data_IF_058370235337
#
_entry.id   IF_058370235337
#
_cell.length_a   1.000
_cell.length_b   1.000
_cell.length_c   1.000
_cell.angle_alpha   90.00
_cell.angle_beta   90.00
_cell.angle_gamma   90.00
#
_symmetry.space_group_name_H-M   'P 1'
#
loop_
_entity.id
_entity.type
_entity.pdbx_description
1 polymer ?
#
# COMPACT_ATOMS: atom_id res chain seq x y z
N UNK A 1 48.79 -6.07 -48.42
CA UNK A 1 48.86 -6.43 -46.91
C UNK A 1 47.65 -5.21 -46.39
N UNK A 2 46.36 -5.62 -46.41
CA UNK A 2 45.06 -4.61 -45.61
C UNK A 2 45.54 -5.02 -44.10
N UNK A 3 46.19 -4.26 -43.15
CA UNK A 3 46.12 -4.35 -41.94
C UNK A 3 44.93 -4.19 -41.66
N UNK A 4 44.24 -4.92 -40.86
CA UNK A 4 43.71 -4.28 -39.67
C UNK A 4 42.83 -3.26 -39.43
N UNK A 5 41.16 -3.34 -39.98
CA UNK A 5 40.23 -2.34 -40.10
C UNK A 5 39.53 -3.47 -38.66
N UNK A 6 39.79 -2.57 -37.47
CA UNK A 6 39.12 -2.45 -36.58
C UNK A 6 37.93 -2.33 -36.41
N UNK A 7 36.92 -3.51 -36.38
CA UNK A 7 35.68 -3.44 -36.65
C UNK A 7 35.29 -3.28 -35.15
N UNK A 8 34.62 -1.80 -34.55
CA UNK A 8 34.29 -1.68 -33.37
C UNK A 8 32.33 -2.25 -33.69
N UNK A 9 32.38 -3.45 -33.08
CA UNK A 9 30.97 -3.81 -32.43
C UNK A 9 30.30 -2.53 -32.37
N UNK A 10 29.35 -2.20 -32.69
CA UNK A 10 28.15 -0.99 -32.27
C UNK A 10 27.34 -2.13 -31.59
N UNK A 11 26.85 -1.82 -30.39
CA UNK A 11 25.98 -2.56 -29.50
C UNK A 11 24.54 -2.63 -30.63
N UNK A 12 24.11 -3.60 -30.84
CA UNK A 12 22.54 -3.54 -31.44
C UNK A 12 21.44 -2.35 -30.61
N UNK A 13 21.46 -1.28 -31.42
CA UNK A 13 19.70 -0.78 -30.68
C UNK A 13 19.01 -1.34 -31.28
N UNK A 14 18.04 -1.88 -30.38
CA UNK A 14 16.74 -1.53 -30.64
C UNK A 14 15.45 -0.39 -30.76
N UNK A 15 14.98 -0.23 -31.81
CA UNK A 15 14.10 0.61 -32.06
C UNK A 15 13.03 0.71 -30.92
N UNK A 16 12.84 1.26 -30.10
CA UNK A 16 11.94 1.49 -29.35
C UNK A 16 11.16 2.58 -29.97
N UNK A 17 9.57 2.12 -30.23
CA UNK A 17 8.49 3.04 -30.76
C UNK A 17 7.43 3.19 -29.71
N UNK A 18 7.41 2.82 -28.22
CA UNK A 18 6.36 2.61 -27.17
C UNK A 18 6.46 3.76 -26.58
N UNK A 19 5.16 4.67 -26.53
CA UNK A 19 5.10 6.20 -26.14
C UNK A 19 4.81 5.89 -24.57
N UNK A 20 5.11 4.84 -23.92
CA UNK A 20 4.84 4.37 -22.47
C UNK A 20 6.37 3.93 -21.77
N UNK A 21 7.30 4.75 -21.94
CA UNK A 21 8.52 4.12 -21.29
C UNK A 21 8.65 3.57 -19.86
N UNK A 22 7.68 3.77 -18.96
CA UNK A 22 7.41 3.71 -17.71
C UNK A 22 5.92 4.06 -17.40
N UNK A 23 5.22 3.03 -16.97
CA UNK A 23 4.06 2.52 -16.39
C UNK A 23 4.61 2.36 -14.96
N UNK A 24 3.99 3.20 -14.05
CA UNK A 24 3.92 2.86 -12.29
C UNK A 24 2.68 3.23 -11.58
N UNK A 25 2.28 2.34 -10.66
CA UNK A 25 1.32 2.86 -10.00
C UNK A 25 1.99 3.05 -8.31
N UNK A 26 1.38 4.02 -7.12
CA UNK A 26 1.40 4.28 -6.00
C UNK A 26 0.57 4.52 -5.49
N UNK A 27 0.10 3.79 -4.04
CA UNK A 27 -0.58 3.91 -2.95
C UNK A 27 -0.44 5.25 -2.28
N UNK A 28 -1.00 6.28 -1.77
CA UNK A 28 -0.76 7.50 -0.71
C UNK A 28 -0.60 6.44 0.49
N UNK A 29 0.13 7.64 1.51
CA UNK A 29 0.63 6.81 2.27
C UNK A 29 -0.20 6.40 3.91
N UNK A 30 -1.49 7.18 3.78
CA UNK A 30 -2.29 7.53 4.61
C UNK A 30 -3.64 6.53 4.02
N UNK A 31 -4.56 6.09 4.84
CA UNK A 31 -5.97 5.44 4.64
C UNK A 31 -6.60 6.42 5.37
N UNK A 32 -7.83 6.69 4.21
CA UNK A 32 -9.08 7.57 4.60
C UNK A 32 -10.29 6.94 4.38
N UNK A 33 -11.29 6.54 5.45
CA UNK A 33 -12.43 5.85 5.38
C UNK A 33 -12.10 4.13 5.04
N UNK A 34 -11.02 3.25 5.99
CA UNK A 34 -10.83 2.44 5.04
C UNK A 34 -10.39 2.26 3.91
N UNK A 35 -9.95 3.37 3.06
CA UNK A 35 -9.22 2.95 1.64
C UNK A 35 -7.69 3.47 1.47
N UNK A 36 -6.85 3.60 0.87
CA UNK A 36 -6.14 4.49 -0.48
C UNK A 36 -6.48 4.39 -1.62
N UNK A 37 -5.85 5.79 -2.01
CA UNK A 37 -5.95 6.33 -3.37
C UNK A 37 -4.86 5.56 -3.62
N UNK A 38 -4.84 4.84 -5.19
CA UNK A 38 -3.58 4.40 -6.14
C UNK A 38 -3.80 5.50 -7.33
N UNK A 39 -2.56 5.98 -7.33
CA UNK A 39 -2.22 6.64 -8.52
C UNK A 39 -1.42 6.28 -9.53
N UNK A 40 -1.61 5.98 -11.05
CA UNK A 40 -1.18 5.69 -12.04
C UNK A 40 -0.70 7.25 -12.39
N UNK A 41 0.85 6.65 -12.76
CA UNK A 41 2.42 7.31 -13.35
C UNK A 41 2.46 6.97 -14.70
N UNK A 42 2.23 7.39 -15.94
CA UNK A 42 2.21 7.37 -17.05
C UNK A 42 3.44 8.53 -17.50
N UNK A 43 4.47 8.24 -17.78
CA UNK A 43 5.29 8.93 -18.95
C UNK A 43 5.84 8.08 -20.34
N UNK A 44 5.43 9.35 -21.38
CA UNK A 44 5.94 9.25 -22.69
C UNK A 44 7.25 10.19 -22.87
N UNK A 45 7.83 9.01 -22.64
CA UNK A 45 9.66 9.54 -23.47
C UNK A 45 9.21 9.93 -24.77
N UNK A 46 8.57 9.43 -25.53
CA UNK A 46 9.11 10.04 -27.00
C UNK A 46 8.37 11.51 -27.09
N UNK A 47 9.49 12.30 -28.27
CA UNK A 47 9.35 13.79 -28.34
C UNK A 47 7.97 14.21 -29.04
N UNK A 48 7.07 13.09 -29.43
CA UNK A 48 5.50 13.63 -29.71
C UNK A 48 4.47 13.36 -28.62
N UNK A 49 3.47 14.19 -28.92
CA UNK A 49 2.50 13.83 -28.27
C UNK A 49 1.83 11.97 -28.50
N UNK A 50 1.27 11.49 -26.98
CA UNK A 50 0.68 10.16 -27.33
C UNK A 50 -1.10 10.66 -26.76
N UNK A 51 -1.63 9.18 -27.28
CA UNK A 51 -2.74 8.99 -26.46
C UNK A 51 -2.93 7.80 -25.76
N UNK A 52 -3.73 7.80 -24.40
CA UNK A 52 -3.33 6.81 -23.41
C UNK A 52 -5.01 6.13 -22.89
N UNK A 53 -5.73 4.72 -23.32
CA UNK A 53 -6.77 4.35 -22.62
C UNK A 53 -5.91 4.19 -21.50
N UNK A 54 -6.85 4.34 -20.12
CA UNK A 54 -6.26 4.49 -19.13
C UNK A 54 -7.71 2.76 -18.57
N UNK A 55 -7.47 1.98 -18.03
CA UNK A 55 -8.56 0.99 -17.59
C UNK A 55 -7.67 0.79 -15.75
N UNK A 56 -8.91 -0.02 -15.34
CA UNK A 56 -8.33 -0.58 -13.58
C UNK A 56 -9.79 -1.78 -13.41
N UNK A 57 -9.32 -2.71 -13.02
CA UNK A 57 -9.83 -3.59 -12.00
C UNK A 57 -9.33 -3.86 -10.69
N UNK A 58 -10.87 -4.10 -9.90
CA UNK A 58 -10.00 -4.44 -8.19
C UNK A 58 -10.54 -5.54 -8.13
N UNK A 59 -9.28 -6.30 -7.38
CA UNK A 59 -9.44 -8.05 -7.10
C UNK A 59 -9.50 -8.39 -8.89
N UNK A 60 -10.16 -9.51 -8.84
CA UNK A 60 -10.66 -10.26 -9.95
C UNK A 60 -11.89 -9.82 -10.54
N UNK A 61 -11.95 -8.21 -10.67
CA UNK A 61 -13.75 -7.40 -10.96
C UNK A 61 -13.50 -7.44 -12.48
N UNK A 62 -14.41 -6.85 -13.34
CA UNK A 62 -14.30 -6.14 -14.56
C UNK A 62 -13.48 -5.00 -14.56
N UNK A 63 -12.53 -5.33 -16.16
CA UNK A 63 -12.34 -3.57 -16.49
C UNK A 63 -13.33 -2.90 -16.94
N UNK A 64 -12.71 -1.28 -16.53
CA UNK A 64 -13.46 -0.77 -15.68
C UNK A 64 -12.68 0.57 -16.44
N UNK A 65 -13.00 1.55 -17.64
CA UNK A 65 -12.91 2.49 -18.02
C UNK A 65 -12.77 3.74 -16.90
N UNK A 66 -11.07 4.14 -17.17
CA UNK A 66 -10.74 5.35 -15.99
C UNK A 66 -10.84 6.84 -16.97
N UNK A 67 -9.72 6.48 -18.39
CA UNK A 67 -9.84 7.65 -19.69
C UNK A 67 -10.05 7.01 -20.57
N UNK A 68 -10.82 7.26 -21.70
CA UNK A 68 -10.75 6.82 -22.77
C UNK A 68 -9.84 7.36 -23.88
N UNK A 69 -9.39 8.58 -23.31
CA UNK A 69 -8.47 9.25 -24.09
C UNK A 69 -7.75 10.46 -23.03
N UNK A 70 -6.65 9.63 -22.72
CA UNK A 70 -5.52 10.65 -21.74
C UNK A 70 -4.71 11.34 -22.94
N UNK A 71 -4.50 12.43 -23.25
CA UNK A 71 -3.14 13.30 -24.14
C UNK A 71 -1.90 13.27 -22.92
N UNK A 72 -0.85 12.63 -23.37
CA UNK A 72 0.56 13.27 -22.83
C UNK A 72 1.42 13.76 -23.35
N UNK A 73 1.87 14.82 -23.56
CA UNK A 73 3.05 15.74 -24.23
C UNK A 73 4.27 15.09 -24.30
N UNK A 74 4.73 15.19 -25.41
CA UNK A 74 6.29 14.31 -25.56
C UNK A 74 7.54 14.50 -24.53
N UNK A 75 7.72 13.67 -23.74
CA UNK A 75 8.82 14.20 -22.74
C UNK A 75 8.08 13.88 -21.00
N UNK A 76 6.97 14.17 -21.30
CA UNK A 76 5.70 14.48 -20.30
C UNK A 76 5.53 13.67 -19.33
N UNK A 77 5.25 13.66 -17.81
CA UNK A 77 5.02 12.57 -17.15
C UNK A 77 3.61 12.58 -16.91
N UNK A 78 2.27 12.34 -16.83
CA UNK A 78 0.99 12.38 -16.31
C UNK A 78 0.52 11.76 -15.06
N UNK A 79 0.13 12.31 -14.03
CA UNK A 79 -0.11 11.59 -12.59
C UNK A 79 -1.18 12.18 -12.01
N UNK A 80 -2.09 12.12 -13.16
CA UNK A 80 -3.95 12.96 -12.76
C UNK A 80 -4.78 11.77 -12.33
N UNK A 81 -4.69 10.37 -13.11
CA UNK A 81 -5.14 9.14 -12.79
C UNK A 81 -5.13 8.80 -11.94
N UNK A 82 -6.47 8.48 -10.69
CA UNK A 82 -6.82 8.12 -9.16
C UNK A 82 -7.95 7.30 -9.53
N UNK A 83 -7.57 5.88 -8.50
CA UNK A 83 -8.85 5.41 -8.04
C UNK A 83 -8.53 4.72 -6.80
N UNK A 84 -9.75 5.27 -5.47
CA UNK A 84 -9.82 4.91 -3.79
C UNK A 84 -9.88 3.25 -4.48
N UNK A 85 -8.90 2.87 -3.51
CA UNK A 85 -9.02 1.32 -2.99
C UNK A 85 -9.23 0.66 -1.82
N UNK A 86 -10.41 0.09 -1.39
CA UNK A 86 -10.82 -0.98 0.05
C UNK A 86 -9.58 -1.19 0.71
N UNK A 87 -9.24 -1.40 1.84
CA UNK A 87 -8.95 -1.81 2.51
C UNK A 87 -9.01 -3.87 2.45
N UNK A 88 -7.98 -4.23 1.83
CA UNK A 88 -7.90 -6.26 1.52
C UNK A 88 -7.77 -6.29 0.13
N UNK A 89 -8.52 -5.43 -0.72
CA UNK A 89 -7.67 -5.33 -2.53
C UNK A 89 -7.15 -5.07 -2.79
N UNK A 90 -6.94 -5.22 -3.75
CA UNK A 90 -5.78 -5.07 -4.73
C UNK A 90 -6.18 -4.14 -6.19
N UNK A 91 -5.48 -2.98 -6.46
CA UNK A 91 -6.35 -2.56 -8.26
C UNK A 91 -4.78 -3.05 -9.11
N UNK A 92 -5.50 -3.39 -10.18
CA UNK A 92 -5.01 -3.58 -11.03
C UNK A 92 -5.09 -2.37 -12.30
N UNK A 93 -4.03 -1.70 -13.05
CA UNK A 93 -4.47 -0.72 -13.94
C UNK A 93 -3.89 -1.09 -15.10
N UNK A 94 -3.96 -0.88 -16.33
CA UNK A 94 -4.20 -1.30 -17.75
C UNK A 94 -4.22 -0.33 -18.77
N UNK A 95 -3.30 0.40 -19.35
CA UNK A 95 -2.48 0.94 -20.41
C UNK A 95 -2.87 0.95 -21.92
N UNK A 96 -3.10 1.56 -22.50
CA UNK A 96 -3.46 1.30 -23.84
C UNK A 96 -2.89 2.13 -24.62
N UNK A 97 -2.07 2.23 -25.31
CA UNK A 97 -1.27 3.46 -25.64
C UNK A 97 -1.32 3.36 -27.78
N UNK A 98 -1.48 4.74 -28.46
CA UNK A 98 -1.39 4.95 -29.56
C UNK A 98 -0.52 6.16 -29.62
N UNK A 99 -0.25 7.11 -31.10
CA UNK A 99 0.88 7.83 -31.55
C UNK A 99 -0.41 8.43 -32.40
N UNK A 100 -1.71 8.30 -32.97
CA UNK A 100 -2.53 8.41 -33.80
C UNK A 100 -3.50 8.94 -33.22
N UNK A 101 -4.24 8.29 -32.62
CA UNK A 101 -5.29 9.13 -31.87
C UNK A 101 -5.96 8.36 -30.70
N UNK A 102 -7.32 8.48 -30.14
CA UNK A 102 -8.49 8.23 -29.27
C UNK A 102 -8.99 6.46 -29.76
N UNK A 103 -8.95 6.12 -31.06
CA UNK A 103 -9.48 4.92 -31.27
C UNK A 103 -8.54 3.86 -30.89
N UNK A 104 -7.26 3.67 -30.99
CA UNK A 104 -6.56 2.65 -30.51
C UNK A 104 -6.61 1.29 -31.41
N UNK A 105 -7.18 1.74 -32.82
CA UNK A 105 -6.71 0.79 -33.81
C UNK A 105 -5.46 0.58 -34.36
N UNK A 106 -4.54 1.31 -33.98
CA UNK A 106 -3.02 0.94 -34.32
C UNK A 106 -2.35 0.72 -32.93
N UNK A 107 -2.89 0.27 -31.76
CA UNK A 107 -2.47 0.10 -30.55
C UNK A 107 -0.66 -0.40 -30.59
N UNK A 108 0.07 0.14 -30.25
CA UNK A 108 1.54 -0.42 -29.63
C UNK A 108 1.85 -0.95 -28.86
N UNK A 109 1.24 -0.83 -27.70
CA UNK A 109 1.61 -1.72 -26.33
C UNK A 109 0.22 -1.78 -25.45
N UNK A 110 0.23 -2.88 -24.75
CA UNK A 110 -1.29 -3.19 -23.96
C UNK A 110 -0.19 -3.46 -22.47
N UNK A 111 0.40 -2.32 -21.59
CA UNK A 111 0.84 -2.79 -20.04
C UNK A 111 -0.15 -2.65 -19.25
N UNK A 112 -0.20 -3.71 -18.48
CA UNK A 112 -0.68 -4.00 -17.03
C UNK A 112 0.12 -3.84 -15.49
N UNK A 113 0.07 -3.13 -14.53
CA UNK A 113 0.16 -3.15 -13.27
C UNK A 113 -0.56 -3.21 -12.19
N UNK A 114 -0.08 -4.26 -10.93
CA UNK A 114 -1.06 -4.59 -10.36
C UNK A 114 -0.31 -4.17 -9.11
N UNK A 115 -1.18 -3.76 -8.41
CA UNK A 115 -0.70 -3.37 -6.92
C UNK A 115 -0.26 -4.38 -5.98
N UNK A 116 0.24 -4.26 -4.92
CA UNK A 116 0.16 -4.80 -3.59
C UNK A 116 -1.19 -4.67 -2.85
N UNK A 117 -1.79 -5.69 -2.32
CA UNK A 117 -3.20 -5.62 -1.25
C UNK A 117 -2.81 -4.14 -0.38
N UNK A 118 -3.60 -3.50 -0.52
CA UNK A 118 -3.72 -2.62 0.56
C UNK A 118 -4.04 -3.07 1.79
N UNK A 119 -3.45 -2.11 2.55
CA UNK A 119 -3.76 -2.28 4.30
C UNK A 119 -3.69 -1.30 4.80
N UNK A 120 -5.12 -1.08 5.47
CA UNK A 120 -5.55 0.22 6.30
C UNK A 120 -5.27 -0.38 7.80
N UNK A 121 -4.80 -1.71 8.60
CA UNK A 121 -5.00 -1.91 9.58
C UNK A 121 -3.62 -0.92 10.60
N UNK A 122 -4.58 -0.21 11.34
CA UNK A 122 -3.13 0.69 12.12
C UNK A 122 -2.16 -0.24 13.00
N UNK A 123 -2.57 -1.59 13.27
CA UNK A 123 -1.37 -2.61 14.20
C UNK A 123 -0.50 -3.59 13.31
N UNK A 124 0.31 -2.72 12.70
CA UNK A 124 1.48 -4.16 12.19
C UNK A 124 2.18 -4.70 13.14
N UNK A 125 2.51 -4.32 14.16
CA UNK A 125 3.01 -5.30 15.24
C UNK A 125 2.60 -5.22 16.48
N UNK A 126 2.03 -6.43 17.18
CA UNK A 126 1.09 -6.72 18.24
C UNK A 126 1.95 -8.06 18.94
N UNK A 127 2.84 -7.29 20.30
CA UNK A 127 3.41 -8.42 20.78
C UNK A 127 2.93 -8.29 22.41
N UNK A 128 3.88 -8.91 23.66
CA UNK A 128 3.63 -8.99 24.79
C UNK A 128 4.82 -9.91 25.30
N UNK A 129 5.69 -9.66 26.96
CA UNK A 129 6.27 -10.50 27.09
C UNK A 129 6.15 -10.07 28.57
N UNK A 130 6.96 -10.72 29.51
CA UNK A 130 6.77 -10.47 30.60
C UNK A 130 8.10 -10.82 31.52
N UNK A 131 7.73 -9.67 32.49
CA UNK A 131 8.78 -9.27 33.27
C UNK A 131 9.62 -10.68 34.06
N UNK A 132 10.66 -9.94 34.98
CA UNK A 132 11.06 -10.91 36.09
C UNK A 132 10.03 -11.42 36.98
N UNK A 133 10.23 -12.61 37.79
CA UNK A 133 9.36 -13.08 38.85
C UNK A 133 9.59 -12.04 39.74
N UNK A 134 8.63 -11.47 40.41
CA UNK A 134 8.33 -10.66 41.86
C UNK A 134 7.49 -11.59 42.71
N UNK A 135 7.46 -11.58 44.16
CA UNK A 135 6.31 -12.35 45.00
C UNK A 135 5.33 -13.19 44.62
N UNK A 136 5.82 -14.36 42.98
CA UNK A 136 4.77 -15.32 42.75
C UNK A 136 4.29 -14.51 42.02
N UNK A 137 4.64 -13.50 41.15
CA UNK A 137 3.66 -12.85 40.11
C UNK A 137 4.84 -12.11 38.69
N UNK A 138 4.62 -12.02 37.62
CA UNK A 138 5.25 -11.47 36.95
C UNK A 138 4.47 -10.28 36.06
N UNK A 139 5.05 -9.39 36.33
CA UNK A 139 4.05 -8.51 34.58
C UNK A 139 4.34 -8.30 33.43
N UNK A 140 3.06 -8.29 32.63
CA UNK A 140 3.12 -8.86 31.60
C UNK A 140 2.93 -7.39 30.95
N UNK A 141 3.42 -7.25 30.23
CA UNK A 141 3.83 -5.64 29.06
C UNK A 141 3.40 -5.94 27.35
N UNK A 142 1.82 -4.86 27.40
CA UNK A 142 1.58 -5.26 25.68
C UNK A 142 2.98 -4.57 24.97
N UNK A 143 3.02 -4.22 23.79
CA UNK A 143 3.67 -3.50 23.19
C UNK A 143 2.74 -3.58 21.96
N UNK A 144 2.42 -2.78 21.46
CA UNK A 144 1.80 -1.92 20.38
C UNK A 144 2.40 -0.81 19.28
N UNK A 145 2.38 -1.72 18.07
CA UNK A 145 3.46 -0.49 16.83
C UNK A 145 2.12 -0.05 16.27
N UNK A 146 1.74 1.33 15.86
CA UNK A 146 1.06 2.15 15.11
C UNK A 146 2.13 2.35 13.83
N UNK A 147 2.13 1.63 12.27
CA UNK A 147 3.35 2.04 11.12
C UNK A 147 2.61 2.70 10.08
N UNK A 148 0.70 2.96 10.35
CA UNK A 148 0.36 4.14 9.43
C UNK A 148 1.00 5.49 9.73
N UNK A 149 0.34 6.34 8.72
CA UNK A 149 0.97 7.63 9.03
C UNK A 149 0.40 9.03 9.58
N UNK A 150 -0.86 8.48 10.13
CA UNK A 150 -1.88 9.19 11.30
C UNK A 150 -1.78 8.32 12.64
N UNK A 151 -2.50 9.42 13.69
CA UNK A 151 -2.41 8.38 14.90
C UNK A 151 -3.56 7.16 14.64
N UNK A 152 -3.37 6.95 15.57
CA UNK A 152 -4.66 5.37 16.23
C UNK A 152 -5.05 4.89 17.37
N UNK A 153 -6.04 4.81 17.34
CA UNK A 153 -6.84 4.51 18.58
C UNK A 153 -7.28 2.97 18.60
N UNK A 154 -6.97 3.11 20.35
CA UNK A 154 -7.00 1.84 20.39
C UNK A 154 -8.02 0.94 21.84
N UNK A 155 -8.99 0.28 21.93
CA UNK A 155 -9.30 -0.46 22.83
C UNK A 155 -8.30 -1.11 23.20
N UNK A 156 -8.35 -1.82 24.27
CA UNK A 156 -7.35 -3.23 24.90
C UNK A 156 -8.13 -3.09 26.33
N UNK A 157 -8.03 -4.53 25.64
CA UNK A 157 -8.81 -5.62 26.85
C UNK A 157 -7.75 -6.59 26.95
N UNK A 158 -7.98 -7.34 28.06
CA UNK A 158 -6.76 -8.29 29.06
C UNK A 158 -7.91 -9.37 29.56
N UNK A 159 -8.01 -10.62 29.61
CA UNK A 159 -8.26 -11.76 30.18
C UNK A 159 -6.70 -12.42 30.87
N UNK A 160 -7.44 -13.04 32.02
CA UNK A 160 -6.40 -14.18 32.76
C UNK A 160 -7.33 -15.22 32.75
N UNK A 161 -6.35 -16.27 32.22
CA UNK A 161 -6.91 -17.75 32.15
C UNK A 161 -8.10 -17.66 31.34
N UNK A 162 -9.53 -18.36 32.25
CA UNK A 162 -10.72 -18.81 31.24
C UNK A 162 -11.43 -17.54 31.60
N UNK A 163 -11.41 -16.33 32.58
CA UNK A 163 -11.43 -15.41 33.03
C UNK A 163 -12.22 -14.39 32.02
N UNK A 164 -13.23 -13.56 32.24
CA UNK A 164 -13.86 -12.30 31.57
C UNK A 164 -12.64 -11.18 30.65
N UNK A 165 -13.37 -10.80 30.30
CA UNK A 165 -12.39 -9.76 29.30
C UNK A 165 -12.49 -8.75 30.54
N UNK A 166 -11.33 -7.99 30.61
CA UNK A 166 -11.19 -6.32 31.34
C UNK A 166 -10.57 -5.35 30.37
N UNK A 167 -11.14 -4.35 30.76
CA UNK A 167 -10.20 -3.19 29.98
C UNK A 167 -9.38 -2.89 30.52
N UNK A 168 -8.18 -2.83 29.44
CA UNK A 168 -6.68 -2.07 30.04
C UNK A 168 -7.05 -0.35 29.95
N UNK A 169 -7.22 -0.41 28.50
CA UNK A 169 -7.73 1.02 28.46
C UNK A 169 -8.96 1.09 27.09
N UNK A 170 -9.70 1.98 27.35
CA UNK A 170 -11.04 2.31 26.47
C UNK A 170 -10.28 3.18 25.06
N UNK A 171 -9.29 3.85 25.45
CA UNK A 171 -9.37 4.69 24.46
C UNK A 171 -7.63 4.89 24.07
N UNK A 172 -6.79 3.96 23.82
CA UNK A 172 -5.43 4.48 24.01
C UNK A 172 -5.11 5.35 22.75
N UNK A 173 -4.17 6.46 22.11
CA UNK A 173 -3.85 6.94 20.91
C UNK A 173 -2.26 6.15 20.94
N UNK A 174 -2.17 5.88 19.81
CA UNK A 174 -0.71 5.55 19.24
C UNK A 174 -0.51 6.90 18.23
N UNK A 175 0.97 7.22 18.07
CA UNK A 175 1.04 8.68 17.35
C UNK A 175 1.77 7.29 15.94
N UNK A 176 1.52 8.02 14.65
CA UNK A 176 1.93 7.25 13.48
C UNK A 176 3.56 6.74 14.11
N UNK A 177 4.31 5.73 13.16
CA UNK A 177 5.36 5.18 13.58
C UNK A 177 5.21 5.13 14.66
N UNK A 178 5.15 4.97 15.84
CA UNK A 178 5.66 5.04 17.29
C UNK A 178 5.06 3.70 17.47
N UNK A 179 5.53 3.07 18.78
CA UNK A 179 5.71 1.80 19.69
C UNK A 179 5.11 2.08 20.92
N UNK A 180 3.59 2.07 21.33
CA UNK A 180 3.47 2.25 22.46
C UNK A 180 3.75 1.17 23.33
N UNK A 181 3.85 0.97 24.84
CA UNK A 181 4.59 -0.35 25.64
C UNK A 181 3.98 0.39 27.30
N UNK A 182 3.10 1.06 27.64
CA UNK A 182 2.95 1.62 28.72
C UNK A 182 1.87 1.02 29.37
N UNK A 183 1.08 0.23 28.48
CA UNK A 183 -0.23 -0.98 29.09
C UNK A 183 0.45 -2.46 29.49
N UNK A 184 0.30 -2.93 30.85
CA UNK A 184 1.33 -3.36 31.40
C UNK A 184 -0.06 -4.46 32.91
N UNK A 185 0.09 -5.67 32.84
CA UNK A 185 -1.09 -6.37 33.86
C UNK A 185 -0.21 -7.54 34.89
N UNK A 186 -0.13 -7.52 35.89
CA UNK A 186 0.42 -8.19 37.09
C UNK A 186 -0.59 -9.49 36.74
N UNK A 187 0.74 -10.81 36.49
CA UNK A 187 -0.09 -11.94 36.51
C UNK A 187 1.14 -13.05 37.30
N UNK A 188 -0.40 -13.88 38.24
CA UNK A 188 0.04 -14.83 39.02
C UNK A 188 1.17 -15.93 38.49
N UNK A 189 2.17 -16.63 39.08
CA UNK A 189 2.57 -17.61 38.30
C UNK A 189 1.90 -18.93 38.16
N UNK A 190 2.15 -19.28 36.77
CA UNK A 190 1.20 -20.51 36.57
C UNK A 190 -0.18 -19.55 35.86
N UNK A 191 -0.28 -19.02 35.86
CA UNK A 191 -1.74 -17.95 35.07
C UNK A 191 -1.36 -18.05 33.02
N UNK A 192 -1.86 -17.73 32.69
CA UNK A 192 -2.27 -17.12 31.28
C UNK A 192 -2.81 -16.33 31.01
N UNK A 193 -2.20 -15.09 30.19
CA UNK A 193 -2.85 -13.65 30.10
C UNK A 193 -3.56 -13.60 28.67
N UNK A 194 -4.57 -13.19 28.22
CA UNK A 194 -4.81 -13.17 26.76
C UNK A 194 -4.80 -11.64 26.71
N UNK A 195 -4.12 -10.84 25.62
CA UNK A 195 -4.57 -9.98 25.16
C UNK A 195 -5.44 -9.60 24.04
N UNK A 196 -6.32 -8.79 24.13
CA UNK A 196 -7.69 -8.23 22.91
C UNK A 196 -7.23 -6.86 22.63
N UNK A 197 -6.70 -6.82 21.45
CA UNK A 197 -7.32 -5.27 20.54
C UNK A 197 -7.83 -4.49 19.81
N UNK A 198 -8.70 -3.59 20.10
CA UNK A 198 -9.90 -3.13 18.90
C UNK A 198 -9.36 -1.65 18.40
N UNK A 199 -9.06 -1.47 16.84
CA UNK A 199 -8.37 -0.09 16.76
C UNK A 199 -9.73 0.54 15.62
N UNK A 200 -8.69 1.75 15.53
CA UNK A 200 -9.77 2.85 14.81
C UNK A 200 -9.06 3.88 14.37
N UNK A 201 -8.94 4.52 13.20
CA UNK A 201 -7.88 5.66 12.69
C UNK A 201 -9.15 6.79 13.47
N UNK A 202 -10.15 7.07 13.52
CA UNK A 202 -11.19 7.93 13.58
C UNK A 202 -11.15 8.59 15.55
N UNK A 203 -11.22 7.45 16.21
CA UNK A 203 -12.32 8.05 17.30
C UNK A 203 -12.45 6.57 17.72
N UNK A 204 -12.55 6.89 19.62
CA UNK A 204 -13.16 5.82 20.65
C UNK A 204 -14.34 5.04 20.02
N UNK A 205 -14.79 5.02 18.71
CA UNK A 205 -16.25 4.61 18.49
C UNK A 205 -15.68 2.78 18.08
N UNK A 206 -14.66 2.84 17.35
CA UNK A 206 -14.69 1.27 17.26
C UNK A 206 -15.79 0.34 16.17
N UNK A 207 -16.29 1.03 15.87
CA UNK A 207 -17.59 1.02 14.36
C UNK A 207 -17.08 0.66 13.61
#
# INVERSE_FOLDING_TARGET
>A
DFEGVDYETQSALTADCDPASTVSASFTSTCSSGARTSTISIKNDESVTAYYKVEYKIDSGSWQVKSSNLTVSGGATNTSITENVNDGSTITWRITDSFTDDNYTNMITETENTSSQVDCDPVTTISSSFGSCDSGSRTSTLSLGNDESVTAYYKVEYKIDLGSYQTASSNLSVSSGVTNTSLSVSVTAGSTITWRITDSFTDDNYT
#
